data_IF_698098900652
#
_entry.id   IF_698098900652
#
_cell.length_a   1.000
_cell.length_b   1.000
_cell.length_c   1.000
_cell.angle_alpha   90.00
_cell.angle_beta   90.00
_cell.angle_gamma   90.00
#
_symmetry.space_group_name_H-M   'P 1'
#
loop_
_entity.id
_entity.type
_entity.pdbx_description
1 polymer ?
#
# COMPACT_ATOMS: atom_id res chain seq x y z
N UNK A 1 -2.16 29.29 -3.27
CA UNK A 1 -2.29 28.59 -2.01
C UNK A 1 -2.18 26.59 -2.44
N UNK A 2 -1.50 26.16 -1.57
CA UNK A 2 -1.03 24.72 -1.85
C UNK A 2 -1.43 24.38 -0.57
N UNK A 3 -2.27 23.33 -0.52
CA UNK A 3 -2.04 22.55 1.08
C UNK A 3 -2.26 21.11 0.79
N UNK A 4 -1.22 20.94 0.76
CA UNK A 4 -0.17 19.12 0.34
C UNK A 4 -0.59 18.47 1.32
N UNK A 5 -1.24 19.44 2.80
CA UNK A 5 -1.64 18.19 3.83
C UNK A 5 -3.14 17.67 3.64
N UNK A 6 -3.70 18.21 2.66
CA UNK A 6 -5.30 17.46 2.09
C UNK A 6 -5.29 16.76 1.21
N UNK A 7 -4.00 16.37 0.70
CA UNK A 7 -3.65 15.02 0.16
C UNK A 7 -2.66 13.96 0.66
N UNK A 8 -2.78 14.46 1.86
CA UNK A 8 -1.63 13.37 2.73
C UNK A 8 -2.47 12.01 3.08
N UNK A 9 -3.70 11.62 2.49
CA UNK A 9 -4.46 10.77 3.03
C UNK A 9 -5.25 9.73 1.42
N UNK A 10 -4.77 8.85 1.64
CA UNK A 10 -5.10 8.18 -0.18
C UNK A 10 -5.78 6.65 0.86
N UNK A 11 -7.04 6.59 0.27
CA UNK A 11 -7.72 5.06 0.37
C UNK A 11 -7.98 4.81 -1.03
N UNK A 12 -7.58 3.61 -1.52
CA UNK A 12 -7.49 2.58 -2.93
C UNK A 12 -8.47 1.81 -2.57
N UNK A 13 -9.75 1.65 -2.96
CA UNK A 13 -10.64 0.80 -2.76
C UNK A 13 -10.58 0.06 -4.21
N UNK A 14 -10.15 -1.32 -4.25
CA UNK A 14 -9.60 -1.65 -5.97
C UNK A 14 -11.09 -2.48 -6.41
N UNK A 15 -12.55 -2.40 -5.75
CA UNK A 15 -13.90 -2.81 -5.95
C UNK A 15 -14.27 -1.57 -7.59
N UNK A 16 -13.40 0.02 -7.58
CA UNK A 16 -13.59 0.40 -8.53
C UNK A 16 -13.07 0.17 -9.72
N UNK A 17 -11.66 -0.89 -9.53
CA UNK A 17 -10.48 -0.90 -10.95
C UNK A 17 -11.48 -2.22 -11.70
N UNK A 18 -12.50 -2.93 -11.34
CA UNK A 18 -13.28 -3.64 -12.20
C UNK A 18 -14.54 -2.76 -13.02
N UNK A 19 -15.04 -1.49 -12.63
CA UNK A 19 -15.33 -0.64 -13.30
C UNK A 19 -15.17 -0.62 -14.87
N UNK A 20 -15.95 -0.08 -15.46
CA UNK A 20 -15.89 0.11 -16.97
C UNK A 20 -14.16 1.38 -17.42
N UNK A 21 -13.80 1.11 -18.46
CA UNK A 21 -12.84 1.55 -18.85
C UNK A 21 -12.40 3.48 -18.64
N UNK A 22 -13.42 3.82 -19.21
CA UNK A 22 -13.90 5.16 -18.69
C UNK A 22 -13.69 5.94 -16.45
N UNK A 23 -14.16 4.99 -16.30
CA UNK A 23 -14.12 4.80 -14.75
C UNK A 23 -13.39 4.89 -14.23
N UNK A 24 -12.43 3.83 -15.20
CA UNK A 24 -10.82 3.32 -14.41
C UNK A 24 -9.81 4.92 -15.05
N UNK A 25 -9.64 4.86 -16.03
CA UNK A 25 -8.80 6.13 -16.36
C UNK A 25 -9.32 7.23 -15.87
N UNK A 26 -10.48 7.99 -15.18
CA UNK A 26 -10.80 9.12 -14.12
C UNK A 26 -10.21 9.16 -12.83
N UNK A 27 -10.80 7.43 -12.57
CA UNK A 27 -9.64 7.41 -11.00
C UNK A 27 -8.50 7.15 -11.09
N UNK A 28 -8.06 6.48 -12.22
CA UNK A 28 -6.25 6.94 -11.99
C UNK A 28 -5.70 8.12 -12.46
N UNK A 29 -6.41 8.93 -13.13
CA UNK A 29 -6.31 10.36 -13.32
C UNK A 29 -6.56 11.53 -11.95
N UNK A 30 -7.26 11.42 -10.97
CA UNK A 30 -7.83 11.51 -9.60
C UNK A 30 -6.71 11.11 -8.80
N UNK A 31 -6.13 10.08 -8.73
CA UNK A 31 -5.10 9.15 -8.03
C UNK A 31 -3.96 10.33 -8.21
N UNK A 32 -3.55 10.07 -9.55
CA UNK A 32 -1.79 11.09 -9.89
C UNK A 32 -2.57 12.29 -9.63
N UNK A 33 -3.66 13.08 -9.79
CA UNK A 33 -3.74 14.84 -9.43
C UNK A 33 -3.70 14.49 -7.99
N UNK A 34 -4.10 13.48 -6.97
CA UNK A 34 -3.84 13.98 -5.72
C UNK A 34 -2.60 13.54 -4.99
N UNK A 35 -1.68 12.42 -5.49
CA UNK A 35 -0.17 12.43 -5.24
C UNK A 35 0.43 13.72 -5.60
N UNK A 36 0.21 14.33 -6.67
CA UNK A 36 1.29 15.38 -7.50
C UNK A 36 0.88 16.75 -6.51
N UNK A 37 -0.29 16.64 -6.32
CA UNK A 37 -0.45 17.71 -5.17
C UNK A 37 -0.16 17.38 -3.47
N UNK A 38 0.00 16.37 -3.02
CA UNK A 38 0.77 15.98 -1.99
C UNK A 38 2.27 16.40 -1.90
N UNK A 39 3.05 16.36 -3.40
CA UNK A 39 4.75 16.86 -3.37
C UNK A 39 5.36 15.53 -2.42
N UNK A 40 6.02 16.30 -1.54
CA UNK A 40 6.41 15.15 -0.39
C UNK A 40 6.10 15.20 0.94
N UNK A 41 4.92 15.56 0.89
CA UNK A 41 4.46 15.09 2.27
C UNK A 41 4.17 13.73 2.51
N UNK A 42 4.34 13.39 3.40
CA UNK A 42 4.03 12.68 4.23
C UNK A 42 2.67 11.75 3.74
N UNK A 43 2.71 10.57 3.53
CA UNK A 43 1.68 9.89 2.94
C UNK A 43 1.07 8.98 3.68
N UNK A 44 -0.32 8.70 4.24
CA UNK A 44 -0.95 7.84 4.83
C UNK A 44 -1.87 6.87 4.12
N UNK A 45 -1.72 5.48 3.33
CA UNK A 45 -1.91 4.86 2.37
C UNK A 45 -3.10 3.69 2.71
N UNK A 46 -3.99 3.45 2.44
CA UNK A 46 -5.35 2.13 2.77
C UNK A 46 -5.50 2.11 1.70
N UNK A 47 -5.02 0.28 1.17
CA UNK A 47 -5.55 -0.34 0.47
C UNK A 47 -6.51 -1.51 0.80
N UNK A 48 -7.59 -1.35 0.26
CA UNK A 48 -8.92 -2.86 0.12
C UNK A 48 -9.02 -3.15 -0.78
N UNK A 49 -9.48 -4.47 -0.68
CA UNK A 49 -9.39 -5.21 -2.11
C UNK A 49 -10.50 -6.70 -1.80
N UNK A 50 -11.42 -6.96 -2.01
CA UNK A 50 -12.45 -8.09 -2.02
C UNK A 50 -12.02 -8.99 -3.07
N UNK A 51 -10.99 -8.66 -4.08
CA UNK A 51 -10.98 -9.79 -5.10
C UNK A 51 -9.53 -10.21 -5.12
N UNK A 52 -8.87 -11.03 -5.62
CA UNK A 52 -7.95 -11.79 -5.94
C UNK A 52 -7.45 -11.21 -7.60
N UNK A 53 -6.73 -9.83 -7.53
CA UNK A 53 -6.77 -9.72 -8.25
C UNK A 53 -4.84 -10.19 -8.70
N UNK A 54 -5.50 -11.30 -9.72
CA UNK A 54 -4.07 -12.02 -10.56
C UNK A 54 -3.37 -10.97 -11.40
N UNK A 55 -3.57 -9.87 -11.62
CA UNK A 55 -3.44 -8.54 -12.25
C UNK A 55 -2.76 -7.59 -11.58
N UNK A 56 -1.05 -7.09 -12.22
CA UNK A 56 -0.65 -6.17 -11.33
C UNK A 56 -1.78 -4.45 -11.64
N UNK A 57 -2.17 -3.78 -10.31
CA UNK A 57 -3.04 -3.25 -10.54
C UNK A 57 -2.24 -1.76 -10.89
N UNK A 58 -2.22 -0.70 -11.95
CA UNK A 58 -1.85 -0.02 -12.28
C UNK A 58 -1.90 1.11 -10.99
N UNK A 59 -2.82 1.16 -10.93
CA UNK A 59 -2.87 1.82 -9.06
C UNK A 59 -2.07 1.40 -8.39
N UNK A 60 -1.81 0.07 -8.04
CA UNK A 60 -0.66 -0.79 -6.89
C UNK A 60 0.80 0.09 -7.43
N UNK A 61 1.23 0.20 -8.91
CA UNK A 61 2.07 0.70 -8.99
C UNK A 61 2.78 2.03 -8.78
N UNK A 62 1.31 2.56 -9.56
CA UNK A 62 1.48 4.35 -9.06
C UNK A 62 1.90 4.99 -7.50
N UNK A 63 0.93 3.67 -6.66
CA UNK A 63 1.34 4.04 -5.13
C UNK A 63 2.26 3.55 -4.59
N UNK A 64 3.20 2.49 -5.24
CA UNK A 64 4.25 1.98 -4.62
C UNK A 64 5.59 2.64 -5.35
N UNK A 65 5.22 3.78 -6.47
CA UNK A 65 6.18 5.23 -7.28
C UNK A 65 6.24 6.01 -6.16
N UNK A 66 5.46 5.96 -4.81
CA UNK A 66 5.50 7.31 -4.14
C UNK A 66 5.71 7.05 -2.56
N UNK A 67 6.27 5.15 -2.55
CA UNK A 67 6.78 4.30 -0.96
C UNK A 67 7.56 5.07 -0.20
N UNK A 68 8.08 6.46 -0.99
CA UNK A 68 8.84 6.80 0.26
C UNK A 68 8.54 7.88 1.06
N UNK A 69 7.56 8.01 0.69
CA UNK A 69 6.62 9.34 1.53
C UNK A 69 5.49 8.63 2.11
N UNK A 70 5.82 7.27 2.21
CA UNK A 70 4.27 6.39 2.95
C UNK A 70 4.73 6.76 4.40
N UNK A 71 4.38 7.06 5.43
CA UNK A 71 3.80 6.98 7.06
C UNK A 71 3.04 6.18 7.32
N UNK A 72 1.66 5.96 7.16
CA UNK A 72 0.90 4.71 8.03
C UNK A 72 0.42 3.92 6.33
N UNK A 73 0.83 3.18 6.44
CA UNK A 73 -0.08 1.87 5.72
C UNK A 73 -0.60 0.68 5.79
N UNK A 74 -1.74 0.65 5.60
CA UNK A 74 -3.13 -0.62 5.74
C UNK A 74 -3.42 -0.96 4.80
N UNK A 75 -3.25 -2.34 4.45
CA UNK A 75 -3.49 -3.49 3.60
C UNK A 75 -4.64 -4.46 3.84
N UNK A 76 -5.44 -4.42 3.32
CA UNK A 76 -6.80 -5.72 3.83
C UNK A 76 -7.16 -6.20 2.47
N UNK A 77 -6.09 -7.33 2.07
CA UNK A 77 -6.02 -7.76 0.91
C UNK A 77 -6.13 -9.34 0.61
N UNK A 78 -6.41 -9.93 -0.41
CA UNK A 78 -5.62 -11.07 -0.92
C UNK A 78 -4.03 -11.09 -1.02
N UNK A 79 -3.19 -12.49 -0.56
CA UNK A 79 -2.24 -12.73 -0.61
C UNK A 79 -1.64 -12.01 -2.35
N UNK A 80 -2.23 -12.46 -3.61
CA UNK A 80 -1.63 -12.42 -4.69
C UNK A 80 -1.41 -10.35 -4.77
N UNK A 81 -1.95 -10.02 -4.16
CA UNK A 81 -2.42 -8.60 -4.41
C UNK A 81 -0.57 -8.02 -3.42
N UNK A 82 -0.94 -8.67 -2.25
CA UNK A 82 0.33 -8.16 -1.15
C UNK A 82 1.73 -8.43 -1.99
N UNK A 83 1.74 -9.54 -2.93
CA UNK A 83 3.17 -9.55 -3.46
C UNK A 83 3.21 -8.36 -4.55
N UNK A 84 1.93 -7.74 -5.45
CA UNK A 84 2.34 -6.97 -5.86
C UNK A 84 2.69 -5.63 -5.03
N UNK A 85 2.86 -5.15 -3.86
CA UNK A 85 3.88 -4.91 -3.44
C UNK A 85 4.89 -4.42 -3.37
N UNK A 86 5.57 -5.84 -4.28
CA UNK A 86 7.22 -5.77 -4.04
C UNK A 86 8.26 -5.37 -4.78
N UNK A 87 7.85 -4.26 -4.94
CA UNK A 87 8.25 -2.86 -5.58
C UNK A 87 8.77 -1.97 -4.80
N UNK A 88 8.01 -1.81 -3.17
CA UNK A 88 8.18 -0.98 -2.43
C UNK A 88 9.34 -1.70 -1.46
N UNK A 89 10.10 -2.74 -1.69
CA UNK A 89 11.00 -3.05 -1.03
C UNK A 89 12.09 -2.01 -1.05
N UNK A 90 12.44 -1.97 0.04
CA UNK A 90 13.90 -0.98 0.55
C UNK A 90 13.47 0.30 -0.09
N UNK A 91 12.18 0.76 0.18
CA UNK A 91 11.73 1.96 -0.46
C UNK A 91 10.78 2.93 0.75
N UNK A 92 10.81 2.27 2.11
CA UNK A 92 9.95 2.48 2.89
C UNK A 92 11.00 3.33 3.94
N UNK A 93 11.68 4.48 4.04
CA UNK A 93 12.61 4.97 5.38
C UNK A 93 11.28 5.87 5.84
N UNK A 94 10.49 6.51 5.83
CA UNK A 94 9.13 7.12 6.29
C UNK A 94 8.30 6.79 7.23
N UNK A 95 8.15 4.94 6.80
CA UNK A 95 7.23 4.19 7.26
C UNK A 95 7.28 4.30 8.88
N UNK A 96 6.02 4.67 9.82
CA UNK A 96 6.11 4.04 10.94
C UNK A 96 4.60 3.31 11.51
N UNK A 97 3.75 3.19 10.74
CA UNK A 97 2.98 2.23 10.99
C UNK A 97 2.78 1.25 9.90
N UNK A 98 2.80 -0.09 10.10
CA UNK A 98 1.98 -0.91 9.26
C UNK A 98 0.79 -1.84 9.64
N UNK A 99 -0.19 -1.84 8.67
CA UNK A 99 -1.31 -3.20 8.98
C UNK A 99 -1.37 -3.86 7.60
N UNK A 100 -1.44 -5.24 8.21
CA UNK A 100 -1.76 -6.19 7.05
C UNK A 100 -2.66 -7.16 7.90
N UNK A 101 -3.62 -6.87 6.85
CA UNK A 101 -5.30 -8.01 6.68
C UNK A 101 -4.99 -8.88 5.81
N UNK A 102 -4.94 -9.93 5.62
CA UNK A 102 -4.40 -10.66 4.57
C UNK A 102 -5.63 -11.92 4.62
N UNK A 103 -6.75 -12.02 3.64
CA UNK A 103 -7.84 -12.55 3.63
C UNK A 103 -7.75 -14.54 3.53
N UNK A 104 -6.32 -15.01 2.78
CA UNK A 104 -5.96 -16.42 2.75
C UNK A 104 -4.79 -16.67 3.38
N UNK A 105 -4.70 -18.32 3.75
CA UNK A 105 -4.00 -18.89 3.94
C UNK A 105 -2.90 -19.25 3.93
N UNK A 106 -2.22 -18.24 2.83
CA UNK A 106 -0.77 -18.64 2.10
C UNK A 106 0.29 -18.01 2.57
N UNK A 107 1.06 -19.37 2.74
CA UNK A 107 2.50 -19.02 3.19
C UNK A 107 3.02 -17.78 2.66
N UNK A 108 3.66 -16.33 3.46
CA UNK A 108 3.83 -15.25 2.72
C UNK A 108 5.41 -14.57 3.14
N UNK A 109 5.49 -14.49 2.24
CA UNK A 109 7.37 -13.53 2.10
C UNK A 109 6.97 -12.52 2.69
N UNK A 110 7.35 -11.69 3.96
CA UNK A 110 7.80 -10.16 4.28
C UNK A 110 8.86 -9.59 3.98
N UNK A 111 9.99 -10.25 3.76
CA UNK A 111 10.58 -9.64 3.56
C UNK A 111 10.68 -8.33 2.45
N UNK A 112 9.76 -8.34 1.72
CA UNK A 112 9.38 -6.82 1.37
C UNK A 112 9.45 -5.64 2.50
N UNK A 113 9.31 -5.70 3.53
CA UNK A 113 9.50 -5.01 4.88
C UNK A 113 11.06 -5.25 5.46
N UNK A 114 11.75 -5.96 4.87
CA UNK A 114 13.21 -5.59 5.76
C UNK A 114 13.64 -4.42 5.73
N UNK A 115 13.50 -3.46 4.95
CA UNK A 115 13.91 -2.34 4.93
C UNK A 115 13.09 -1.04 5.51
N UNK A 116 12.28 -1.29 7.07
CA UNK A 116 11.58 0.31 6.86
C UNK A 116 12.25 0.67 8.46
N UNK A 117 13.08 1.48 8.17
CA UNK A 117 13.69 1.40 9.32
C UNK A 117 13.32 2.87 10.48
N UNK A 118 12.27 2.88 10.00
CA UNK A 118 11.48 4.12 11.07
C UNK A 118 9.76 3.35 11.26
N UNK A 119 10.08 2.14 11.42
CA UNK A 119 8.51 1.32 11.66
C UNK A 119 8.66 1.49 13.24
N UNK A 120 7.41 1.42 13.29
CA UNK A 120 7.14 1.54 14.99
C UNK A 120 6.03 0.46 15.68
N UNK A 121 5.71 0.57 14.82
CA UNK A 121 4.03 -0.27 14.87
C UNK A 121 3.81 -1.25 13.61
N UNK A 122 3.92 -2.80 13.84
CA UNK A 122 3.52 -3.68 13.06
C UNK A 122 2.36 -4.52 13.57
N UNK A 123 0.96 -4.39 12.10
CA UNK A 123 -0.30 -5.20 12.75
C UNK A 123 -0.56 -6.43 11.57
N UNK A 124 -1.02 -7.31 12.29
CA UNK A 124 -0.89 -8.55 11.51
C UNK A 124 -2.29 -9.37 11.87
N UNK A 125 -3.40 -9.17 10.97
CA UNK A 125 -4.51 -9.66 11.43
C UNK A 125 -5.07 -10.90 10.02
N UNK A 126 -4.79 -11.81 10.53
CA UNK A 126 -4.94 -13.66 9.61
C UNK A 126 -4.71 -14.39 10.56
N UNK A 127 -5.01 -15.76 9.23
CA UNK A 127 -4.40 -16.58 10.17
C UNK A 127 -3.02 -17.28 9.81
N UNK A 128 -1.80 -16.92 10.92
CA UNK A 128 -0.05 -17.15 10.24
C UNK A 128 0.29 -18.60 9.91
N UNK A 129 0.73 -17.99 9.28
CA UNK A 129 2.56 -19.13 9.07
C UNK A 129 3.69 -18.09 8.89
N UNK A 130 4.05 -17.01 9.81
CA UNK A 130 4.77 -16.49 9.59
C UNK A 130 6.10 -16.60 9.27
N UNK A 131 6.89 -15.95 8.62
CA UNK A 131 8.07 -16.17 8.80
C UNK A 131 8.98 -14.83 8.60
N UNK A 132 9.33 -14.02 9.79
CA UNK A 132 9.60 -12.71 10.09
C UNK A 132 10.73 -12.94 10.73
N UNK A 133 12.38 -12.54 10.00
CA UNK A 133 13.37 -11.68 11.39
C UNK A 133 13.08 -10.30 11.05
N UNK A 134 12.01 -9.66 12.19
CA UNK A 134 12.49 -8.15 12.83
C UNK A 134 13.39 -8.18 13.92
N UNK A 135 14.38 -7.51 13.52
CA UNK A 135 14.84 -6.97 14.60
C UNK A 135 14.48 -5.81 15.67
N UNK A 136 13.82 -6.52 16.75
CA UNK A 136 13.56 -5.54 17.62
C UNK A 136 14.35 -4.97 18.37
N UNK A 137 15.03 -4.16 18.23
CA UNK A 137 16.42 -3.77 19.65
C UNK A 137 16.01 -2.46 20.49
#
# INVERSE_FOLDING_TARGET
MGTPSLWSYIQVDTVFWESSASTRAKAMKSLQAALDRGRNFSLDVEIESDFSVAFHSPALELLAAHSERWRNLVVDCPSDMFNGLAAVKGKLPRLEYLEIELRDDQTRDLSLLDIAPSLKYLVFTGAPRLITNFPFE
#
